data_IF_768486450951
#
_entry.id   IF_768486450951
#
_cell.length_a   1.000
_cell.length_b   1.000
_cell.length_c   1.000
_cell.angle_alpha   90.00
_cell.angle_beta   90.00
_cell.angle_gamma   90.00
#
_symmetry.space_group_name_H-M   'P 1'
#
loop_
_entity.id
_entity.type
_entity.pdbx_description
1 polymer ?
#
# COMPACT_ATOMS: atom_id res chain seq x y z
N UNK A 1 19.57 12.83 -0.41
CA UNK A 1 19.19 11.12 -0.41
C UNK A 1 17.88 10.66 -0.43
N UNK A 2 17.20 10.84 0.71
CA UNK A 2 15.80 10.05 0.96
C UNK A 2 15.01 10.97 0.28
N UNK A 3 14.85 11.83 0.01
CA UNK A 3 13.68 12.42 -1.09
C UNK A 3 13.54 11.56 -2.70
N UNK A 4 14.94 11.42 -2.92
CA UNK A 4 14.89 10.55 -4.55
C UNK A 4 14.13 9.35 -3.98
N UNK A 5 14.36 8.54 -3.48
CA UNK A 5 13.96 7.35 -2.87
C UNK A 5 12.61 7.20 -2.60
N UNK A 6 12.14 8.67 -1.69
CA UNK A 6 10.48 8.28 -1.57
C UNK A 6 9.75 8.79 -3.08
N UNK A 7 10.14 9.87 -3.71
CA UNK A 7 9.61 10.30 -5.06
C UNK A 7 9.95 9.04 -5.87
N UNK A 8 10.89 8.27 -6.28
CA UNK A 8 11.10 7.22 -7.12
C UNK A 8 10.14 6.28 -6.09
N UNK A 9 10.11 5.51 -5.02
CA UNK A 9 8.81 5.01 -4.80
C UNK A 9 7.24 5.18 -5.15
N UNK A 10 6.92 6.49 -5.10
CA UNK A 10 5.82 7.58 -5.39
C UNK A 10 5.66 7.21 -6.68
N UNK A 11 6.88 7.24 -7.63
CA UNK A 11 6.32 7.07 -9.47
C UNK A 11 5.98 5.58 -9.23
N UNK A 12 6.79 4.51 -8.72
CA UNK A 12 7.00 3.51 -9.45
C UNK A 12 5.39 2.44 -8.65
N UNK A 13 5.01 3.07 -7.07
CA UNK A 13 3.66 3.16 -6.88
C UNK A 13 2.70 3.29 -7.67
N UNK A 14 2.47 4.25 -8.42
CA UNK A 14 1.70 5.06 -9.46
C UNK A 14 1.36 4.38 -10.67
N UNK A 15 2.82 3.58 -11.45
CA UNK A 15 2.82 3.19 -12.24
C UNK A 15 2.38 1.46 -12.42
N UNK A 16 2.40 0.82 -10.70
CA UNK A 16 2.16 -0.38 -10.95
C UNK A 16 1.06 -0.12 -10.47
N UNK A 17 0.29 0.33 -10.02
CA UNK A 17 -0.95 0.29 -9.67
C UNK A 17 -1.96 0.51 -11.10
N UNK A 18 -1.83 1.42 -11.88
CA UNK A 18 -2.14 1.30 -13.45
C UNK A 18 -1.80 0.03 -13.59
N UNK A 19 -0.98 -0.50 -13.59
CA UNK A 19 -0.66 -1.87 -14.32
C UNK A 19 -1.66 -3.14 -13.61
N UNK A 20 -1.91 -2.68 -12.36
CA UNK A 20 -2.47 -3.24 -11.65
C UNK A 20 -4.14 -3.31 -11.71
N UNK A 21 -4.82 -2.37 -12.28
CA UNK A 21 -5.90 -1.84 -13.01
C UNK A 21 -6.40 -2.64 -14.34
N UNK A 22 -4.94 -2.29 -15.05
CA UNK A 22 -5.22 -2.50 -16.95
C UNK A 22 -4.87 -4.36 -16.85
N UNK A 23 -4.18 -5.16 -16.24
CA UNK A 23 -3.70 -6.49 -16.66
C UNK A 23 -3.45 -7.35 -15.65
N UNK A 24 -2.90 -6.94 -14.46
CA UNK A 24 -2.94 -7.78 -13.35
C UNK A 24 -2.81 -7.68 -11.73
N UNK A 25 -4.00 -8.12 -11.04
CA UNK A 25 -3.85 -7.79 -9.61
C UNK A 25 -2.38 -7.92 -8.89
N UNK A 26 -1.38 -8.92 -9.18
CA UNK A 26 -0.54 -8.57 -8.78
C UNK A 26 0.36 -7.86 -8.43
N UNK A 27 0.25 -6.48 -9.45
CA UNK A 27 1.15 -5.46 -9.86
C UNK A 27 0.23 -4.93 -8.15
N UNK A 28 -0.71 -4.83 -7.64
CA UNK A 28 -1.37 -3.67 -6.43
C UNK A 28 0.09 -4.45 -5.36
N UNK A 29 0.40 -5.17 -5.21
CA UNK A 29 1.18 -5.56 -4.33
C UNK A 29 2.58 -4.82 -4.33
N UNK A 30 2.94 -4.85 -5.56
CA UNK A 30 3.89 -3.51 -6.06
C UNK A 30 3.98 -2.66 -5.27
N UNK A 31 2.75 -1.71 -6.11
CA UNK A 31 2.12 -0.94 -5.89
C UNK A 31 1.81 -0.38 -3.96
N UNK A 32 1.37 -1.55 -3.27
CA UNK A 32 1.44 -1.48 -1.54
C UNK A 32 2.55 -1.08 -1.32
N UNK A 33 3.53 -2.08 -1.46
CA UNK A 33 5.07 -2.08 -1.21
C UNK A 33 5.41 -0.58 -1.52
N UNK A 34 5.65 -0.16 -2.51
CA UNK A 34 6.24 0.86 -2.70
C UNK A 34 5.57 2.35 -2.08
N UNK A 35 4.32 2.39 -1.85
CA UNK A 35 3.51 3.05 -0.74
C UNK A 35 3.75 3.32 0.84
N UNK A 36 4.39 1.76 1.24
CA UNK A 36 4.83 1.70 2.57
C UNK A 36 6.00 2.52 2.68
N UNK A 37 7.22 2.24 2.00
CA UNK A 37 8.28 2.75 1.70
C UNK A 37 8.28 4.05 1.65
N UNK A 38 7.31 4.10 0.63
CA UNK A 38 6.89 6.20 0.32
C UNK A 38 6.70 6.83 1.88
N UNK A 39 5.55 6.32 2.52
CA UNK A 39 5.25 6.25 3.83
C UNK A 39 6.21 6.39 4.62
N UNK A 40 7.09 5.30 4.32
CA UNK A 40 7.99 5.61 5.80
C UNK A 40 9.17 7.23 5.41
N UNK A 41 9.52 7.02 4.84
CA UNK A 41 10.78 8.08 3.88
C UNK A 41 9.68 10.03 4.26
N UNK A 42 8.40 9.66 4.23
CA UNK A 42 7.29 10.76 4.57
C UNK A 42 7.48 11.35 5.62
N UNK A 43 7.90 10.39 6.90
CA UNK A 43 7.81 10.65 8.21
C UNK A 43 6.58 10.85 8.59
N UNK A 44 6.38 11.10 9.72
CA UNK A 44 5.43 10.69 10.89
C UNK A 44 3.49 11.32 10.31
N UNK A 45 3.25 12.65 10.33
CA UNK A 45 2.41 12.84 9.88
C UNK A 45 1.59 12.59 8.66
N UNK A 46 2.48 12.59 7.63
CA UNK A 46 2.11 12.35 6.15
C UNK A 46 1.99 10.41 6.02
N UNK A 47 3.26 9.76 6.59
CA UNK A 47 3.16 8.25 6.47
C UNK A 47 2.17 7.92 6.98
N UNK A 48 1.36 8.41 8.12
CA UNK A 48 0.20 7.77 8.47
C UNK A 48 -0.78 7.66 7.49
N UNK A 49 -1.79 8.81 6.62
CA UNK A 49 -2.33 9.29 5.75
C UNK A 49 -1.80 8.27 4.71
N UNK A 50 -0.36 8.29 4.27
CA UNK A 50 0.12 7.23 3.16
C UNK A 50 -0.08 5.60 3.27
N UNK A 51 -0.08 5.39 4.49
CA UNK A 51 -0.39 3.95 5.04
C UNK A 51 -1.55 3.37 5.00
N UNK A 52 -2.37 4.44 5.51
CA UNK A 52 -4.05 3.93 4.87
C UNK A 52 -4.14 3.49 3.39
N UNK A 53 -3.13 4.02 2.59
CA UNK A 53 -3.50 3.74 1.09
C UNK A 53 -2.91 2.57 0.54
N UNK A 54 -1.55 2.37 1.48
CA UNK A 54 -0.89 1.12 1.60
C UNK A 54 -2.02 -0.48 1.81
N UNK A 55 -2.88 0.16 2.84
CA UNK A 55 -3.51 -1.07 3.47
C UNK A 55 -4.63 -1.36 2.36
N UNK A 56 -5.48 -0.06 1.76
CA UNK A 56 -6.28 0.07 0.95
C UNK A 56 -5.99 -0.57 -0.68
N UNK A 57 -4.56 -0.36 -0.68
CA UNK A 57 -3.71 -1.07 -2.35
C UNK A 57 -3.96 -2.89 -1.70
N UNK A 58 -3.34 -3.29 -0.86
CA UNK A 58 -3.60 -4.99 -0.43
C UNK A 58 -5.05 -5.55 -0.27
N UNK A 59 -5.78 -4.24 -0.14
CA UNK A 59 -7.10 -4.90 0.25
C UNK A 59 -7.59 -4.84 -1.52
N UNK A 60 -7.48 -4.32 -2.33
CA UNK A 60 -7.80 -4.06 -3.63
C UNK A 60 -7.07 -5.38 -4.37
N UNK A 61 -5.69 -5.64 -3.95
CA UNK A 61 -4.70 -6.71 -4.60
C UNK A 61 -5.79 -7.86 -3.94
N UNK A 62 -5.96 -8.35 -2.79
CA UNK A 62 -6.73 -9.39 -1.95
C UNK A 62 -8.10 -9.56 -2.80
N UNK A 63 -8.87 -8.88 -3.43
CA UNK A 63 -10.13 -8.78 -3.52
C UNK A 63 -9.91 -9.19 -5.23
N UNK A 64 -9.11 -8.93 -5.86
CA UNK A 64 -9.14 -8.94 -7.23
C UNK A 64 -7.82 -10.14 -7.40
N UNK A 65 -6.97 -10.89 -6.84
CA UNK A 65 -6.93 -12.03 -6.66
C UNK A 65 -7.83 -13.37 -6.76
N UNK A 66 -8.40 -13.05 -5.69
CA UNK A 66 -9.65 -14.03 -5.63
C UNK A 66 -10.74 -14.32 -6.84
N UNK A 67 -11.08 -12.86 -6.62
CA UNK A 67 -11.94 -12.77 -8.38
C UNK A 67 -11.24 -13.05 -9.46
N UNK A 68 -11.30 -13.82 -10.65
CA UNK A 68 -10.86 -13.41 -11.98
C UNK A 68 -11.35 -12.17 -12.65
N UNK A 69 -10.20 -11.31 -12.99
CA UNK A 69 -10.31 -10.11 -13.44
C UNK A 69 -11.19 -10.34 -14.64
N UNK A 70 -12.59 -10.24 -14.72
CA UNK A 70 -13.47 -10.25 -15.82
C UNK A 70 -13.76 -8.65 -15.70
N UNK A 71 -14.21 -7.81 -16.51
CA UNK A 71 -14.78 -6.49 -16.46
C UNK A 71 -16.35 -6.24 -16.53
N UNK A 72 -16.74 -6.87 -15.88
CA UNK A 72 -17.84 -6.70 -15.20
C UNK A 72 -18.09 -5.84 -14.10
N UNK A 73 -19.54 -5.08 -13.88
CA UNK A 73 -19.90 -3.88 -12.91
C UNK A 73 -19.87 -4.42 -11.65
N UNK A 74 -19.75 -6.21 -10.90
CA UNK A 74 -19.39 -6.75 -9.72
C UNK A 74 -17.59 -6.85 -9.58
N UNK A 75 -16.76 -6.28 -10.66
CA UNK A 75 -15.68 -6.01 -9.96
C UNK A 75 -15.28 -4.55 -10.01
N UNK A 76 -16.17 -3.51 -10.19
CA UNK A 76 -16.16 -2.11 -9.82
C UNK A 76 -16.61 -2.31 -8.25
N UNK A 77 -17.88 -3.00 -8.06
CA UNK A 77 -18.95 -2.96 -6.73
C UNK A 77 -17.43 -3.54 -5.73
N UNK A 78 -16.81 -4.66 -6.04
CA UNK A 78 -15.63 -5.47 -5.16
C UNK A 78 -15.04 -4.43 -4.75
N UNK A 79 -14.53 -3.62 -6.26
CA UNK A 79 -13.11 -2.44 -5.38
C UNK A 79 -13.71 -1.58 -4.80
N UNK A 80 -14.85 -0.96 -4.46
CA UNK A 80 -15.49 0.01 -3.52
C UNK A 80 -15.62 -0.74 -2.41
N UNK A 81 -16.12 -2.00 -2.10
CA UNK A 81 -15.97 -2.55 -0.99
C UNK A 81 -14.62 -3.33 -0.02
N UNK A 82 -13.60 -4.10 -1.04
CA UNK A 82 -12.56 -3.34 -0.66
C UNK A 82 -11.41 -2.29 -0.48
N UNK A 83 -11.86 -1.40 -0.69
CA UNK A 83 -11.62 0.51 -0.16
C UNK A 83 -11.55 0.46 1.30
N UNK A 84 -13.06 0.44 1.09
CA UNK A 84 -14.04 0.44 2.34
C UNK A 84 -13.03 -0.42 3.40
N UNK A 85 -13.27 -2.37 3.20
CA UNK A 85 -12.91 -3.16 4.02
C UNK A 85 -11.22 -2.83 4.58
N UNK A 86 -10.15 -2.22 3.64
CA UNK A 86 -9.04 -1.92 3.81
C UNK A 86 -9.32 -0.48 4.86
N UNK A 87 -9.84 0.62 4.52
CA UNK A 87 -9.56 1.61 5.28
C UNK A 87 -10.47 1.18 6.76
N UNK A 88 -11.55 -0.05 6.94
CA UNK A 88 -11.77 0.05 7.95
C UNK A 88 -10.97 -0.88 9.07
N UNK A 89 -10.15 -1.36 8.08
CA UNK A 89 -8.95 -2.42 8.84
C UNK A 89 -7.90 -1.48 9.50
N UNK A 90 -7.26 -0.67 8.46
CA UNK A 90 -6.24 0.33 8.58
C UNK A 90 -7.40 1.20 10.24
N UNK A 91 -8.19 1.83 10.27
CA UNK A 91 -8.86 2.50 11.30
C UNK A 91 -8.38 1.92 12.35
N UNK A 92 -9.21 0.36 12.39
CA UNK A 92 -8.82 -0.63 13.59
C UNK A 92 -7.13 -0.48 13.93
N UNK A 93 -6.41 -1.14 13.03
CA UNK A 93 -4.89 -1.02 13.54
C UNK A 93 -4.43 -0.45 14.32
N UNK A 94 -4.44 1.06 13.54
CA UNK A 94 -4.38 2.57 14.33
C UNK A 94 -4.28 2.87 15.42
N UNK A 95 -5.91 2.56 16.17
CA UNK A 95 -6.48 2.44 17.57
C UNK A 95 -5.29 1.75 18.51
N UNK A 96 -4.75 0.02 18.56
CA UNK A 96 -3.94 -0.46 19.10
C UNK A 96 -2.85 -0.82 18.71
N UNK A 97 -2.00 -0.37 17.15
CA UNK A 97 -0.66 -0.59 17.13
C UNK A 97 0.07 0.75 16.53
N UNK A 98 0.74 1.05 18.05
CA UNK A 98 2.27 2.25 17.93
C UNK A 98 2.54 2.59 16.40
N UNK A 99 2.47 3.58 16.19
CA UNK A 99 3.41 3.67 14.59
C UNK A 99 4.83 3.40 14.38
N UNK A 100 5.41 3.10 15.59
CA UNK A 100 6.87 2.96 15.20
C UNK A 100 7.05 1.29 14.74
N UNK A 101 5.72 0.29 15.40
CA UNK A 101 5.62 -0.83 14.94
C UNK A 101 5.41 -1.37 13.57
N UNK A 102 4.35 -0.06 12.77
CA UNK A 102 4.64 -0.35 11.55
C UNK A 102 6.14 -0.15 10.52
N UNK A 103 6.42 0.44 11.23
CA UNK A 103 7.74 0.59 9.71
C UNK A 103 8.78 -0.18 10.61
N UNK A 104 8.75 -1.28 11.28
CA UNK A 104 9.76 -2.08 11.90
C UNK A 104 10.52 -2.84 10.80
N UNK A 105 9.91 -3.54 9.98
CA UNK A 105 10.41 -4.87 8.84
C UNK A 105 11.59 -3.34 8.20
N UNK A 106 11.32 -2.59 7.84
CA UNK A 106 11.97 -1.00 7.07
C UNK A 106 13.11 -0.90 8.30
N UNK A 107 12.92 -0.78 9.33
CA UNK A 107 14.35 -0.77 10.35
C UNK A 107 14.99 -1.58 10.49
N UNK A 108 14.41 -2.92 10.57
CA UNK A 108 16.04 -3.75 10.91
C UNK A 108 16.38 -3.77 9.16
N UNK A 109 15.97 -3.56 8.18
CA UNK A 109 16.95 -3.77 6.96
C UNK A 109 17.87 -2.59 7.18
N UNK A 110 17.37 -1.49 6.85
CA UNK A 110 17.87 -0.45 7.37
C UNK A 110 19.31 -0.31 8.35
N UNK A 111 19.24 -1.30 9.66
CA UNK A 111 19.85 -1.83 10.34
C UNK A 111 21.37 -2.42 10.13
N UNK A 112 20.67 -3.57 9.40
CA UNK A 112 21.14 -4.45 8.19
C UNK A 112 22.88 -4.38 7.30
N UNK A 113 21.75 -3.22 6.87
CA UNK A 113 23.05 -2.27 5.89
C UNK A 113 24.09 -1.46 6.89
N UNK A 114 23.62 -1.09 7.92
CA UNK A 114 24.32 0.18 8.42
C UNK A 114 24.27 1.52 8.75
N UNK A 115 23.06 1.50 8.20
CA UNK A 115 22.33 2.76 7.81
C UNK A 115 21.19 3.02 9.19
#
# INVERSE_FOLDING_TARGET
>A
MPTFIAFGSLGVALLTFLLGILHNPKWYYISALMMYIFSFMTGFSIGYYVLSVTFALLALALAHSIVKVNRNLWNVLLSVVALIVGYVFWLMIISYVPYSQFYWPIAIILRLFGL
#
